data_IF_140403846778
#
_entry.id   IF_140403846778
#
_cell.length_a   1.000
_cell.length_b   1.000
_cell.length_c   1.000
_cell.angle_alpha   90.00
_cell.angle_beta   90.00
_cell.angle_gamma   90.00
#
_symmetry.space_group_name_H-M   'P 1'
#
loop_
_entity.id
_entity.type
_entity.pdbx_description
1 polymer ?
#
# COMPACT_ATOMS: atom_id res chain seq x y z
N UNK A 1 -18.90 -1.74 13.36
CA UNK A 1 -17.30 -1.41 14.59
C UNK A 1 -16.18 -1.48 13.31
N UNK A 2 -16.32 -1.22 11.63
CA UNK A 2 -15.34 -1.54 10.81
C UNK A 2 -14.98 0.07 11.12
N UNK A 3 -15.67 0.86 10.45
CA UNK A 3 -15.41 2.44 10.03
C UNK A 3 -14.66 2.89 10.94
N UNK A 4 -14.70 2.30 12.61
CA UNK A 4 -13.99 3.00 13.50
C UNK A 4 -12.29 2.85 12.91
N UNK A 5 -12.00 2.04 12.62
CA UNK A 5 -10.64 1.16 12.29
C UNK A 5 -9.74 2.19 11.56
N UNK A 6 -10.27 2.22 10.43
CA UNK A 6 -10.16 2.94 8.65
C UNK A 6 -9.72 4.62 9.29
N UNK A 7 -10.22 5.17 10.34
CA UNK A 7 -9.81 6.67 10.80
C UNK A 7 -8.95 6.46 11.50
N UNK A 8 -8.80 5.58 12.48
CA UNK A 8 -7.51 5.81 13.70
C UNK A 8 -6.50 5.58 12.41
N UNK A 9 -6.24 4.75 11.30
CA UNK A 9 -4.91 4.39 10.51
C UNK A 9 -5.12 5.83 9.54
N UNK A 10 -5.89 6.48 9.40
CA UNK A 10 -5.85 7.50 8.47
C UNK A 10 -5.12 8.60 9.31
N UNK A 11 -5.87 8.81 10.40
CA UNK A 11 -5.65 10.08 11.68
C UNK A 11 -4.00 9.90 12.20
N UNK A 12 -3.55 8.56 12.00
CA UNK A 12 -2.11 8.28 12.52
C UNK A 12 -0.99 8.67 11.38
N UNK A 13 -1.68 8.73 10.51
CA UNK A 13 -0.57 8.69 9.20
C UNK A 13 -0.68 9.98 8.71
N UNK A 14 -1.63 10.68 9.10
CA UNK A 14 -1.76 12.20 8.94
C UNK A 14 -1.29 13.02 10.25
N UNK A 15 -0.95 12.85 11.36
CA UNK A 15 -0.25 13.30 12.43
C UNK A 15 1.24 13.28 12.25
N UNK A 16 2.03 11.75 11.24
CA UNK A 16 3.21 11.73 10.80
C UNK A 16 3.88 12.50 10.58
N UNK A 17 2.91 12.73 8.77
CA UNK A 17 3.26 14.20 7.96
C UNK A 17 3.65 15.41 8.51
N UNK A 18 2.75 15.84 9.45
CA UNK A 18 2.54 17.55 9.94
C UNK A 18 4.06 17.79 10.60
N UNK A 19 4.56 16.47 11.08
CA UNK A 19 5.57 16.71 11.93
C UNK A 19 7.21 16.89 11.26
N UNK A 20 7.24 16.37 10.17
CA UNK A 20 8.06 16.12 9.16
C UNK A 20 8.56 17.75 8.36
N UNK A 21 7.25 18.72 8.10
CA UNK A 21 7.26 19.93 7.53
C UNK A 21 7.90 20.92 8.41
N UNK A 22 8.35 21.67 9.25
CA UNK A 22 9.62 22.22 9.75
C UNK A 22 9.76 23.29 8.83
N UNK A 23 9.11 24.64 8.59
CA UNK A 23 9.28 25.26 7.58
C UNK A 23 10.50 26.09 8.03
N UNK A 24 12.00 25.61 7.23
CA UNK A 24 12.78 26.98 7.58
C UNK A 24 12.66 28.11 7.25
N UNK A 25 12.24 29.67 7.91
CA UNK A 25 12.35 30.89 7.65
C UNK A 25 13.34 30.71 6.37
N UNK A 26 12.34 31.27 5.49
CA UNK A 26 13.61 31.96 4.50
C UNK A 26 14.32 33.10 5.07
N UNK A 27 15.16 33.01 5.19
CA UNK A 27 16.17 34.87 5.00
C UNK A 27 15.96 35.91 4.43
N UNK A 28 14.85 36.83 4.55
CA UNK A 28 14.96 37.72 3.87
C UNK A 28 15.94 38.37 3.50
N UNK A 29 16.43 38.51 2.55
CA UNK A 29 17.38 39.49 2.02
C UNK A 29 17.01 40.98 1.81
N UNK A 30 16.95 41.95 2.46
CA UNK A 30 17.00 42.59 1.98
C UNK A 30 17.12 43.98 1.51
N UNK A 31 17.17 44.28 -0.17
CA UNK A 31 17.96 45.02 -0.99
C UNK A 31 17.74 46.24 -0.53
N UNK A 32 18.57 47.13 0.62
CA UNK A 32 18.79 48.27 0.87
C UNK A 32 19.22 49.41 -0.11
N UNK A 33 18.95 49.28 -1.18
CA UNK A 33 19.18 50.26 -2.75
C UNK A 33 17.76 51.40 -2.46
N UNK A 34 17.52 51.99 -1.39
CA UNK A 34 16.95 53.61 -1.45
C UNK A 34 18.07 54.10 -1.06
N UNK A 35 18.10 55.34 -1.74
CA UNK A 35 19.11 56.36 -1.79
C UNK A 35 18.51 57.16 -0.54
N UNK A 36 19.15 57.42 0.75
CA UNK A 36 18.76 58.04 1.76
C UNK A 36 20.06 59.28 1.79
N UNK A 37 19.37 60.16 1.73
CA UNK A 37 20.15 61.46 2.33
C UNK A 37 20.92 61.63 3.24
N UNK A 38 22.27 61.59 3.64
CA UNK A 38 22.52 61.15 5.05
C UNK A 38 22.88 62.98 5.72
N UNK A 39 22.06 62.84 7.01
CA UNK A 39 21.61 63.90 7.35
C UNK A 39 23.07 64.54 8.40
N UNK A 40 23.79 65.75 7.85
CA UNK A 40 25.37 65.31 8.40
C UNK A 40 24.82 66.97 9.61
N UNK A 41 23.66 66.86 9.83
CA UNK A 41 23.82 67.35 11.61
C UNK A 41 24.45 66.28 12.40
N UNK A 42 25.07 67.35 13.22
CA UNK A 42 26.02 66.82 14.29
C UNK A 42 25.43 66.87 15.18
N UNK A 43 24.95 66.24 15.30
CA UNK A 43 24.13 65.23 16.84
C UNK A 43 24.58 65.65 17.96
N UNK A 44 24.69 66.34 18.64
CA UNK A 44 25.36 66.41 20.16
C UNK A 44 25.15 65.04 21.19
N UNK A 45 25.30 64.16 21.09
CA UNK A 45 24.91 62.82 22.13
C UNK A 45 25.03 63.53 23.60
N UNK A 46 23.73 63.66 24.44
CA UNK A 46 23.60 63.71 25.74
C UNK A 46 23.71 62.23 26.25
N UNK A 47 25.37 61.70 25.95
CA UNK A 47 25.56 60.60 27.20
C UNK A 47 25.31 60.58 28.57
N UNK A 48 23.95 59.65 29.10
CA UNK A 48 24.08 60.05 30.73
C UNK A 48 25.14 59.62 31.71
N UNK A 49 25.49 60.24 32.50
CA UNK A 49 26.76 60.30 33.32
C UNK A 49 26.39 58.53 33.48
N UNK A 50 27.77 58.24 33.93
CA UNK A 50 27.58 56.58 34.27
C UNK A 50 27.17 56.47 35.36
N UNK A 51 26.99 57.56 36.47
CA UNK A 51 26.12 57.23 37.67
C UNK A 51 25.07 57.06 37.40
N UNK A 52 24.31 57.96 36.79
CA UNK A 52 22.89 57.90 36.93
C UNK A 52 22.40 56.56 36.08
N UNK A 53 23.12 56.06 35.23
CA UNK A 53 23.13 54.79 34.29
C UNK A 53 23.35 53.46 34.95
N UNK A 54 24.15 53.50 36.33
CA UNK A 54 24.26 52.41 37.28
C UNK A 54 23.46 52.57 38.26
N UNK A 55 22.68 53.69 38.70
CA UNK A 55 21.54 54.05 39.64
C UNK A 55 20.50 53.18 38.72
N UNK A 56 20.08 53.77 37.04
CA UNK A 56 18.92 53.46 36.79
C UNK A 56 18.86 51.64 36.75
N UNK A 57 19.49 51.61 35.98
CA UNK A 57 20.41 49.90 35.92
C UNK A 57 20.15 48.77 37.05
N UNK A 58 20.42 49.37 37.87
CA UNK A 58 20.65 48.69 39.40
C UNK A 58 19.34 48.27 40.23
N UNK A 59 18.20 49.32 39.52
CA UNK A 59 17.10 49.11 40.17
C UNK A 59 16.33 48.12 40.23
N UNK A 60 15.66 47.37 41.45
CA UNK A 60 15.09 46.20 41.56
C UNK A 60 13.88 45.94 40.68
N UNK A 61 13.00 47.05 40.35
CA UNK A 61 11.92 47.08 39.68
C UNK A 61 12.14 47.28 38.06
N UNK A 62 13.33 47.20 37.86
CA UNK A 62 14.12 47.29 36.19
C UNK A 62 14.24 45.65 35.84
N UNK A 63 14.10 44.99 36.97
CA UNK A 63 14.60 43.09 36.33
C UNK A 63 13.67 42.62 35.84
N UNK A 64 13.00 42.92 34.61
CA UNK A 64 12.10 42.31 33.73
C UNK A 64 12.38 41.25 33.46
N UNK A 65 13.59 40.45 33.78
CA UNK A 65 14.02 39.18 32.93
C UNK A 65 13.44 38.04 34.10
N UNK A 66 12.07 37.87 34.02
CA UNK A 66 11.42 37.06 35.00
C UNK A 66 12.05 35.61 34.55
N UNK A 67 12.91 34.86 35.36
CA UNK A 67 13.05 33.44 35.35
C UNK A 67 12.07 32.81 36.45
N UNK A 68 10.71 32.61 35.57
CA UNK A 68 10.14 31.47 36.09
C UNK A 68 10.83 30.70 35.78
N UNK A 69 11.61 29.81 36.68
CA UNK A 69 12.02 28.51 36.11
C UNK A 69 10.51 27.53 36.05
N UNK A 70 9.67 27.63 34.75
CA UNK A 70 9.20 26.73 34.71
C UNK A 70 8.81 25.26 34.93
N UNK A 71 7.67 25.40 36.23
CA UNK A 71 7.77 24.01 36.69
C UNK A 71 7.65 22.84 35.73
N UNK A 72 8.55 21.90 35.94
CA UNK A 72 8.84 20.83 35.71
C UNK A 72 7.90 20.25 35.40
N UNK A 73 7.10 20.17 34.54
CA UNK A 73 5.97 19.41 34.24
C UNK A 73 6.05 17.96 34.57
N UNK A 74 5.19 17.29 34.52
CA UNK A 74 4.94 15.29 35.09
C UNK A 74 6.03 14.65 33.96
N UNK A 75 5.78 15.30 32.83
CA UNK A 75 6.64 14.13 31.53
C UNK A 75 8.35 14.73 32.15
N UNK A 76 8.34 15.93 32.25
CA UNK A 76 9.52 16.10 32.78
C UNK A 76 10.61 15.46 33.51
N UNK A 77 9.60 15.18 34.85
CA UNK A 77 9.63 14.48 36.17
C UNK A 77 9.96 13.18 35.72
N UNK A 78 9.34 12.74 34.63
CA UNK A 78 9.38 10.94 34.58
C UNK A 78 10.43 10.69 33.28
N UNK A 79 11.07 11.62 32.71
CA UNK A 79 11.92 11.35 31.90
C UNK A 79 13.55 11.50 32.70
N UNK A 80 13.29 12.57 33.81
CA UNK A 80 14.30 12.55 34.81
C UNK A 80 14.56 11.27 35.39
N UNK A 81 13.26 10.33 35.67
CA UNK A 81 13.49 9.47 36.79
C UNK A 81 13.83 8.15 35.87
N UNK A 82 13.76 8.46 33.95
CA UNK A 82 13.86 7.45 33.38
C UNK A 82 15.68 7.41 32.96
N UNK A 83 15.84 8.57 33.01
CA UNK A 83 17.47 8.61 32.36
C UNK A 83 18.18 8.63 33.73
N UNK A 84 17.84 8.81 34.89
CA UNK A 84 18.54 7.97 36.58
C UNK A 84 18.21 6.84 36.62
N UNK A 85 17.08 5.93 36.05
CA UNK A 85 17.49 4.56 36.07
C UNK A 85 18.20 3.64 34.91
N UNK A 86 18.15 4.49 33.72
CA UNK A 86 19.02 3.76 32.66
C UNK A 86 20.61 3.89 33.13
N UNK A 87 20.70 5.48 33.39
CA UNK A 87 21.90 5.56 33.33
C UNK A 87 22.69 6.27 34.51
N UNK A 88 21.89 5.82 35.60
CA UNK A 88 22.50 6.32 36.68
C UNK A 88 22.67 7.66 37.34
N UNK A 89 22.28 8.99 36.22
CA UNK A 89 22.53 10.17 36.56
C UNK A 89 21.13 10.60 35.77
N UNK A 90 20.24 11.96 35.90
CA UNK A 90 19.55 12.77 35.27
C UNK A 90 19.96 14.53 34.56
N UNK A 91 21.25 14.02 33.82
CA UNK A 91 22.11 14.75 33.43
C UNK A 91 21.18 15.44 32.18
N UNK A 92 21.56 16.15 31.62
CA UNK A 92 20.84 16.82 30.41
C UNK A 92 20.81 15.92 29.38
N UNK A 93 21.94 15.57 29.14
CA UNK A 93 22.20 14.71 27.85
C UNK A 93 21.74 13.42 27.76
N UNK A 94 21.68 12.68 29.31
CA UNK A 94 20.99 11.56 29.54
C UNK A 94 19.30 11.81 29.21
N UNK A 95 18.75 12.56 29.79
CA UNK A 95 17.68 13.08 29.62
C UNK A 95 16.66 13.19 28.29
N UNK A 96 17.49 13.73 27.30
CA UNK A 96 17.21 14.03 25.89
C UNK A 96 17.49 12.71 25.36
N UNK A 97 18.89 11.64 25.94
CA UNK A 97 18.89 10.17 25.38
C UNK A 97 17.56 9.21 25.69
N UNK A 98 17.35 9.41 26.98
CA UNK A 98 16.17 8.89 27.32
C UNK A 98 14.78 9.03 26.56
N UNK A 99 14.49 10.27 26.62
CA UNK A 99 13.31 10.86 25.43
C UNK A 99 13.64 10.10 24.31
N UNK A 100 14.71 10.10 23.54
CA UNK A 100 15.16 9.51 22.18
C UNK A 100 14.61 7.82 22.43
N UNK A 101 15.27 7.35 23.09
CA UNK A 101 15.06 6.15 23.41
C UNK A 101 13.44 5.37 23.23
N UNK A 102 12.64 6.28 24.20
CA UNK A 102 11.34 6.19 24.21
C UNK A 102 10.77 6.06 22.87
N UNK A 103 10.75 7.17 22.28
CA UNK A 103 10.45 7.28 21.14
C UNK A 103 10.94 5.89 19.47
N UNK A 104 12.45 5.50 19.78
CA UNK A 104 12.45 4.96 18.83
C UNK A 104 11.78 3.50 19.66
N UNK A 105 11.66 3.28 20.72
CA UNK A 105 11.27 1.71 21.53
C UNK A 105 9.39 1.82 21.02
N UNK A 106 8.87 3.14 20.39
CA UNK A 106 7.51 3.62 20.13
C UNK A 106 7.37 2.95 18.81
N UNK A 107 8.73 3.52 18.13
CA UNK A 107 8.39 3.50 16.41
C UNK A 107 8.82 2.07 16.17
N UNK A 108 9.65 1.64 16.86
CA UNK A 108 9.85 -0.33 16.28
C UNK A 108 8.57 -0.83 16.54
N UNK A 109 7.88 -0.90 17.39
CA UNK A 109 7.28 -1.47 18.36
C UNK A 109 5.57 -1.80 17.90
N UNK A 110 5.49 0.10 17.25
CA UNK A 110 4.66 0.13 16.21
C UNK A 110 4.56 -0.16 14.56
N UNK A 111 6.30 -0.55 14.07
CA UNK A 111 6.64 -1.58 12.58
C UNK A 111 6.35 -2.91 13.31
N UNK A 112 6.92 -3.15 14.47
CA UNK A 112 6.63 -4.32 14.42
C UNK A 112 5.33 -5.12 14.95
N UNK A 113 4.49 -3.96 15.67
CA UNK A 113 3.23 -4.41 15.24
C UNK A 113 2.15 -4.24 14.05
N UNK A 114 2.32 -3.37 13.69
CA UNK A 114 2.05 -3.27 11.51
C UNK A 114 2.28 -4.72 11.21
N UNK A 115 3.60 -5.25 11.25
CA UNK A 115 4.43 -6.65 10.79
C UNK A 115 3.52 -7.51 11.06
N UNK A 116 2.91 -7.98 12.55
CA UNK A 116 2.32 -8.62 13.47
C UNK A 116 0.57 -8.61 12.74
N UNK A 117 0.42 -7.58 12.53
CA UNK A 117 -1.14 -7.24 12.04
C UNK A 117 -1.23 -7.66 10.86
N UNK A 118 -0.36 -6.88 9.67
CA UNK A 118 -0.16 -7.35 8.58
C UNK A 118 -0.06 -8.92 7.95
N UNK A 119 1.00 -9.83 9.35
CA UNK A 119 0.96 -11.11 9.21
C UNK A 119 -0.04 -12.19 9.87
N UNK A 120 -0.82 -11.56 10.83
CA UNK A 120 -2.32 -12.14 11.38
C UNK A 120 -3.59 -11.46 10.53
N UNK A 121 -3.32 -10.82 10.06
CA UNK A 121 -4.38 -10.05 9.43
C UNK A 121 -4.44 -10.34 7.76
N UNK A 122 -5.42 -11.54 7.41
CA UNK A 122 -5.84 -11.91 5.55
C UNK A 122 -5.66 -10.88 4.74
N UNK A 123 -5.51 -9.12 5.30
CA UNK A 123 -5.39 -7.89 4.11
C UNK A 123 -4.62 -8.27 3.05
N UNK A 124 -4.05 -9.23 2.94
CA UNK A 124 -3.30 -9.93 1.08
C UNK A 124 -4.39 -10.47 0.41
N UNK A 125 -5.61 -10.92 1.38
CA UNK A 125 -7.27 -11.34 1.00
C UNK A 125 -7.76 -10.68 0.32
N UNK A 126 -7.46 -8.72 0.68
CA UNK A 126 -8.74 -7.81 0.04
C UNK A 126 -7.80 -7.53 -0.87
N UNK A 127 -6.91 -7.25 -1.01
CA UNK A 127 -6.19 -6.48 -1.79
C UNK A 127 -5.89 -7.08 -2.99
N UNK A 128 -5.76 -8.51 -2.81
CA UNK A 128 -5.10 -9.22 -4.38
C UNK A 128 -6.27 -10.55 -4.16
N UNK A 129 -7.03 -10.78 -5.23
CA UNK A 129 -8.31 -12.35 -5.18
C UNK A 129 -7.15 -13.19 -4.67
N UNK A 130 -6.85 -13.97 -3.90
CA UNK A 130 -6.48 -15.11 -3.45
C UNK A 130 -6.27 -16.07 -4.95
N UNK A 131 -5.18 -16.33 -5.75
CA UNK A 131 -5.47 -17.60 -6.31
C UNK A 131 -5.51 -18.60 -4.97
N UNK A 132 -7.11 -19.03 -5.26
CA UNK A 132 -7.08 -20.35 -4.45
C UNK A 132 -6.09 -21.34 -5.01
N UNK A 133 -5.62 -21.47 -3.86
CA UNK A 133 -4.82 -23.13 -4.52
C UNK A 133 -5.45 -24.10 -4.30
N UNK A 134 -5.82 -23.99 -5.95
CA UNK A 134 -6.90 -25.38 -6.13
C UNK A 134 -5.48 -26.01 -6.18
N UNK A 135 -5.83 -26.78 -5.20
CA UNK A 135 -4.88 -28.49 -5.20
C UNK A 135 -5.80 -29.06 -6.56
N UNK A 136 -6.16 -28.22 -7.61
CA UNK A 136 -6.76 -29.15 -8.83
C UNK A 136 -5.61 -29.31 -9.72
N UNK A 137 -5.19 -30.48 -9.14
CA UNK A 137 -3.76 -30.81 -9.97
C UNK A 137 -4.75 -31.10 -11.45
N UNK A 138 -4.04 -30.67 -12.56
CA UNK A 138 -4.05 -31.35 -14.39
C UNK A 138 -4.68 -32.51 -14.50
N UNK A 139 -3.69 -33.97 -13.71
CA UNK A 139 -3.97 -34.70 -13.49
C UNK A 139 -5.09 -35.64 -13.10
N UNK A 140 -5.79 -35.08 -11.72
CA UNK A 140 -7.16 -35.43 -11.55
C UNK A 140 -8.38 -35.20 -12.66
N UNK A 141 -7.95 -34.15 -13.57
CA UNK A 141 -8.66 -33.90 -14.62
C UNK A 141 -9.18 -34.43 -15.51
N UNK A 142 -8.11 -35.51 -16.06
CA UNK A 142 -8.16 -36.51 -16.79
C UNK A 142 -8.66 -37.64 -16.80
N UNK A 143 -8.78 -38.28 -15.86
CA UNK A 143 -9.66 -39.57 -15.28
C UNK A 143 -10.87 -39.26 -15.33
N UNK A 144 -11.59 -38.55 -15.39
CA UNK A 144 -12.88 -38.00 -15.18
C UNK A 144 -13.66 -36.80 -15.89
N UNK A 145 -13.13 -36.06 -16.89
CA UNK A 145 -13.41 -35.36 -17.61
C UNK A 145 -15.09 -35.89 -18.75
N UNK A 146 -15.38 -36.78 -18.80
CA UNK A 146 -16.96 -37.37 -18.97
C UNK A 146 -18.26 -36.97 -17.68
N UNK A 147 -16.82 -37.24 -16.73
CA UNK A 147 -18.38 -36.90 -15.60
C UNK A 147 -18.47 -35.54 -14.71
N UNK A 148 -18.10 -35.00 -15.44
CA UNK A 148 -17.63 -33.35 -14.52
C UNK A 148 -18.99 -32.44 -15.52
N UNK A 149 -19.38 -32.17 -14.68
CA UNK A 149 -20.65 -31.07 -14.98
C UNK A 149 -20.24 -29.47 -15.42
N UNK A 150 -19.52 -29.03 -16.13
CA UNK A 150 -19.33 -28.24 -17.20
C UNK A 150 -19.80 -26.83 -16.32
N UNK A 151 -21.24 -26.32 -16.70
CA UNK A 151 -21.95 -25.72 -16.32
C UNK A 151 -21.98 -25.34 -15.16
N UNK A 152 -22.21 -26.43 -14.09
CA UNK A 152 -22.31 -26.22 -12.74
C UNK A 152 -20.74 -25.94 -12.40
N UNK A 153 -19.37 -26.21 -12.58
CA UNK A 153 -18.23 -25.27 -12.24
C UNK A 153 -18.19 -24.16 -12.39
N UNK A 154 -18.59 -23.87 -14.34
CA UNK A 154 -18.65 -22.30 -14.67
C UNK A 154 -19.32 -21.81 -13.29
N UNK A 155 -21.16 -21.45 -13.43
CA UNK A 155 -21.18 -21.08 -12.27
C UNK A 155 -20.86 -21.19 -10.91
N UNK A 156 -20.56 -22.07 -10.22
CA UNK A 156 -19.32 -21.83 -9.21
C UNK A 156 -18.50 -20.77 -9.26
N UNK A 157 -17.41 -20.88 -10.16
CA UNK A 157 -16.88 -19.92 -10.14
C UNK A 157 -17.24 -18.66 -10.85
N UNK A 158 -17.66 -18.42 -11.25
CA UNK A 158 -18.78 -16.98 -11.74
C UNK A 158 -19.38 -16.49 -10.21
N UNK A 159 -20.09 -17.08 -9.23
CA UNK A 159 -20.63 -16.86 -7.99
C UNK A 159 -19.62 -16.33 -7.15
N UNK A 160 -18.42 -16.92 -7.16
CA UNK A 160 -16.82 -16.81 -6.36
C UNK A 160 -16.62 -15.70 -7.11
N UNK A 161 -16.95 -15.03 -7.98
CA UNK A 161 -16.30 -14.27 -8.65
C UNK A 161 -14.65 -14.11 -9.43
N UNK A 162 -14.31 -15.28 -9.63
CA UNK A 162 -12.97 -16.04 -9.89
C UNK A 162 -13.64 -15.70 -11.55
N UNK A 163 -13.69 -15.54 -11.77
CA UNK A 163 -13.25 -15.16 -14.03
C UNK A 163 -12.25 -16.06 -14.52
N UNK A 164 -10.99 -16.37 -13.79
CA UNK A 164 -10.04 -16.99 -14.10
C UNK A 164 -10.33 -17.93 -14.23
N UNK A 165 -10.67 -18.62 -12.89
CA UNK A 165 -11.38 -19.97 -13.14
C UNK A 165 -12.45 -20.32 -14.02
N UNK A 166 -13.62 -19.79 -13.90
CA UNK A 166 -14.41 -19.89 -15.30
C UNK A 166 -13.99 -19.92 -16.56
N UNK A 167 -13.08 -18.58 -16.80
CA UNK A 167 -12.13 -18.49 -18.41
C UNK A 167 -11.72 -20.77 -18.70
N UNK A 168 -11.18 -20.90 -17.34
CA UNK A 168 -10.30 -22.25 -17.53
C UNK A 168 -11.43 -23.42 -17.73
N UNK A 169 -12.26 -23.57 -16.99
CA UNK A 169 -13.95 -24.34 -17.99
C UNK A 169 -14.15 -24.03 -18.77
N UNK A 170 -14.36 -23.15 -19.21
CA UNK A 170 -14.93 -23.32 -20.16
C UNK A 170 -14.24 -23.26 -21.19
N UNK A 171 -12.50 -23.34 -21.38
CA UNK A 171 -11.88 -23.56 -22.05
C UNK A 171 -11.78 -25.14 -22.35
N UNK A 172 -11.57 -26.00 -20.93
CA UNK A 172 -11.90 -27.55 -20.71
C UNK A 172 -13.21 -28.05 -21.29
N UNK A 173 -14.17 -27.68 -20.97
CA UNK A 173 -15.72 -27.39 -21.66
C UNK A 173 -15.62 -27.64 -23.28
N UNK A 174 -14.68 -27.35 -24.29
CA UNK A 174 -14.08 -26.59 -25.46
C UNK A 174 -13.58 -28.41 -26.21
N UNK A 175 -12.16 -28.22 -24.89
CA UNK A 175 -11.67 -29.29 -25.31
C UNK A 175 -12.61 -30.63 -25.25
N UNK A 176 -13.06 -31.07 -24.44
CA UNK A 176 -14.05 -32.09 -24.21
C UNK A 176 -14.98 -32.12 -25.56
N UNK A 177 -16.02 -31.21 -25.84
CA UNK A 177 -16.71 -31.37 -26.98
C UNK A 177 -16.20 -31.85 -28.18
N UNK A 178 -14.86 -30.66 -28.54
CA UNK A 178 -13.89 -31.05 -29.51
C UNK A 178 -13.69 -32.37 -29.65
N UNK A 179 -13.40 -33.06 -28.49
CA UNK A 179 -12.89 -34.66 -28.12
C UNK A 179 -14.06 -35.29 -28.79
N UNK A 180 -15.25 -35.43 -27.78
CA UNK A 180 -16.39 -35.66 -28.13
C UNK A 180 -16.89 -35.84 -29.64
N UNK A 181 -16.86 -34.81 -30.16
CA UNK A 181 -16.83 -34.55 -31.83
C UNK A 181 -15.90 -35.40 -32.62
N UNK A 182 -14.98 -35.83 -31.95
CA UNK A 182 -13.78 -36.94 -32.90
C UNK A 182 -13.06 -35.51 -33.69
N UNK A 183 -12.88 -34.56 -33.22
CA UNK A 183 -11.99 -33.21 -33.96
C UNK A 183 -10.76 -33.33 -33.58
N UNK A 184 -10.76 -33.71 -32.34
CA UNK A 184 -9.27 -34.09 -31.36
C UNK A 184 -9.25 -35.25 -30.45
N UNK A 185 -8.08 -36.03 -30.36
CA UNK A 185 -8.13 -36.79 -29.44
C UNK A 185 -7.00 -36.10 -27.88
N UNK A 186 -8.02 -35.69 -27.08
CA UNK A 186 -7.64 -35.65 -25.98
C UNK A 186 -6.87 -36.33 -25.11
N UNK A 187 -5.46 -35.16 -24.86
CA UNK A 187 -4.11 -36.00 -24.16
C UNK A 187 -3.92 -34.92 -23.05
N UNK A 188 -3.96 -35.00 -21.82
CA UNK A 188 -3.21 -34.42 -20.60
C UNK A 188 -1.58 -33.54 -21.00
N UNK A 189 -0.85 -34.36 -21.92
CA UNK A 189 0.70 -34.19 -22.19
C UNK A 189 0.41 -33.26 -23.41
N UNK A 190 -0.35 -33.19 -24.26
CA UNK A 190 -0.48 -32.55 -25.81
C UNK A 190 -1.02 -31.36 -25.45
N UNK A 191 -0.30 -30.04 -26.10
CA UNK A 191 -0.02 -28.89 -26.43
C UNK A 191 -1.43 -28.04 -27.31
N UNK A 192 -1.75 -26.77 -26.38
CA UNK A 192 -2.40 -26.27 -27.74
C UNK A 192 -2.29 -26.36 -28.78
N UNK A 193 -1.02 -26.06 -29.22
CA UNK A 193 -0.07 -26.47 -31.00
C UNK A 193 -0.49 -27.93 -31.01
N UNK A 194 -0.67 -28.91 -30.35
CA UNK A 194 -0.83 -29.89 -31.01
C UNK A 194 -2.28 -30.30 -31.03
N UNK A 195 -3.24 -30.03 -30.45
CA UNK A 195 -4.79 -29.43 -30.76
C UNK A 195 -4.91 -29.01 -32.12
N UNK A 196 -4.46 -27.46 -32.50
CA UNK A 196 -4.38 -26.97 -33.38
C UNK A 196 -4.63 -27.87 -34.54
N UNK A 197 -3.19 -28.76 -34.78
CA UNK A 197 -2.96 -29.61 -35.89
C UNK A 197 -3.66 -30.70 -36.17
N UNK A 198 -4.09 -31.02 -35.06
CA UNK A 198 -5.54 -32.49 -35.14
C UNK A 198 -6.48 -31.82 -36.18
N UNK A 199 -6.78 -30.84 -35.38
CA UNK A 199 -8.34 -29.45 -36.24
C UNK A 199 -8.30 -29.59 -37.66
N UNK A 200 -9.13 -30.38 -38.58
CA UNK A 200 -8.74 -30.40 -40.04
C UNK A 200 -9.78 -29.49 -40.59
N UNK A 201 -10.53 -28.69 -39.82
CA UNK A 201 -11.14 -27.58 -40.52
C UNK A 201 -10.06 -26.13 -40.12
N UNK A 202 -10.16 -25.47 -41.38
CA UNK A 202 -9.29 -24.26 -40.98
C UNK A 202 -10.12 -23.18 -40.05
N UNK A 203 -11.65 -23.28 -40.27
CA UNK A 203 -12.30 -22.68 -39.53
C UNK A 203 -12.73 -23.04 -38.20
N UNK A 204 -12.33 -24.01 -37.85
CA UNK A 204 -12.31 -24.74 -36.52
C UNK A 204 -10.78 -24.28 -35.77
N UNK A 205 -9.85 -24.18 -36.51
CA UNK A 205 -8.27 -23.93 -36.25
C UNK A 205 -8.28 -22.56 -35.97
N UNK A 206 -8.58 -21.34 -36.62
CA UNK A 206 -8.72 -20.16 -36.81
C UNK A 206 -10.10 -19.80 -35.44
N UNK A 207 -10.92 -20.02 -34.98
CA UNK A 207 -11.46 -20.09 -33.57
C UNK A 207 -10.47 -20.70 -32.48
N UNK A 208 -10.21 -21.93 -32.41
CA UNK A 208 -9.74 -22.59 -31.64
C UNK A 208 -8.38 -21.92 -31.28
N UNK A 209 -7.71 -21.39 -31.92
CA UNK A 209 -6.66 -20.60 -32.29
C UNK A 209 -6.74 -19.09 -30.81
N UNK A 210 -8.02 -18.11 -31.83
CA UNK A 210 -8.44 -17.18 -30.75
C UNK A 210 -8.93 -17.90 -29.01
N UNK A 211 -9.19 -18.88 -29.03
CA UNK A 211 -9.79 -19.52 -27.51
C UNK A 211 -8.32 -19.65 -26.74
N UNK A 212 -7.70 -20.24 -27.10
CA UNK A 212 -6.56 -20.68 -27.21
C UNK A 212 -5.89 -19.64 -26.09
N UNK A 213 -5.88 -18.18 -27.19
CA UNK A 213 -5.32 -16.99 -26.66
C UNK A 213 -5.86 -16.14 -25.31
N UNK A 214 -6.99 -16.60 -25.85
CA UNK A 214 -7.39 -16.17 -24.12
C UNK A 214 -7.93 -16.79 -23.40
N UNK A 215 -7.32 -18.28 -23.25
CA UNK A 215 -6.93 -19.07 -22.12
C UNK A 215 -5.75 -18.97 -21.41
N UNK A 216 -4.71 -19.22 -22.62
CA UNK A 216 -2.86 -18.70 -22.27
C UNK A 216 -2.79 -17.54 -21.36
N UNK A 217 -3.78 -16.42 -21.96
CA UNK A 217 -3.40 -14.97 -21.24
C UNK A 217 -4.44 -14.69 -19.92
N UNK A 218 -5.50 -15.48 -19.79
CA UNK A 218 -6.05 -15.21 -18.87
C UNK A 218 -5.10 -16.18 -17.72
N UNK A 219 -4.73 -17.25 -17.95
CA UNK A 219 -4.36 -18.53 -17.18
C UNK A 219 -2.95 -18.89 -16.62
N UNK A 220 -2.14 -18.29 -17.17
CA UNK A 220 -1.23 -18.42 -17.33
C UNK A 220 -0.32 -16.34 -17.26
N UNK A 221 -1.13 -15.84 -17.86
CA UNK A 221 -0.36 -14.65 -17.90
C UNK A 221 -1.06 -13.91 -16.72
N UNK A 222 -1.29 -14.51 -15.78
CA UNK A 222 -2.00 -13.83 -14.68
C UNK A 222 -2.55 -12.75 -14.21
N UNK A 223 -3.50 -11.66 -15.43
CA UNK A 223 -4.07 -11.22 -15.58
C UNK A 223 -5.34 -11.32 -14.68
N UNK A 224 -5.67 -9.84 -13.76
CA UNK A 224 -7.10 -9.88 -13.45
C UNK A 224 -7.94 -8.93 -14.41
N UNK A 225 -9.04 -9.48 -14.66
CA UNK A 225 -9.73 -9.56 -15.37
C UNK A 225 -11.52 -9.28 -15.03
N UNK A 226 -11.59 -7.81 -15.28
CA UNK A 226 -13.02 -7.39 -15.17
C UNK A 226 -14.14 -8.14 -16.00
N UNK A 227 -15.46 -8.36 -14.58
CA UNK A 227 -17.07 -8.65 -15.16
C UNK A 227 -17.34 -8.21 -16.74
N UNK A 228 -16.65 -7.23 -16.78
CA UNK A 228 -16.97 -7.05 -18.54
C UNK A 228 -16.23 -7.67 -19.50
N UNK A 229 -14.64 -7.23 -19.24
CA UNK A 229 -13.89 -8.60 -19.94
C UNK A 229 -14.45 -9.85 -20.10
N UNK A 230 -14.69 -10.22 -18.96
CA UNK A 230 -15.19 -11.85 -18.72
C UNK A 230 -16.11 -12.13 -19.85
N UNK A 231 -17.30 -11.03 -19.75
CA UNK A 231 -18.54 -11.34 -20.47
C UNK A 231 -18.35 -11.41 -22.37
N UNK A 232 -17.34 -10.57 -22.68
CA UNK A 232 -16.83 -10.27 -24.19
C UNK A 232 -16.17 -11.60 -24.60
N UNK A 233 -15.23 -12.11 -23.34
CA UNK A 233 -14.41 -13.67 -23.91
C UNK A 233 -15.41 -14.76 -23.57
N UNK A 234 -16.70 -14.69 -22.89
CA UNK A 234 -17.64 -15.66 -22.78
C UNK A 234 -18.26 -15.74 -23.93
N UNK A 235 -18.81 -14.67 -24.72
CA UNK A 235 -19.44 -14.95 -25.95
C UNK A 235 -18.82 -15.54 -27.24
N UNK A 236 -17.63 -15.24 -26.99
CA UNK A 236 -16.36 -15.61 -28.14
C UNK A 236 -16.11 -17.58 -27.51
N UNK A 237 -16.29 -18.22 -26.58
CA UNK A 237 -16.59 -19.52 -26.32
C UNK A 237 -17.75 -19.84 -26.25
N UNK A 238 -18.82 -19.38 -25.79
CA UNK A 238 -19.90 -19.34 -26.45
C UNK A 238 -20.57 -19.68 -27.90
N UNK A 239 -19.96 -18.91 -29.08
CA UNK A 239 -20.42 -18.73 -29.96
C UNK A 239 -19.51 -20.27 -30.66
N UNK A 240 -18.12 -20.54 -30.47
CA UNK A 240 -17.58 -21.56 -30.73
C UNK A 240 -18.08 -23.00 -30.34
N UNK A 241 -18.89 -22.91 -29.26
CA UNK A 241 -19.64 -23.87 -28.76
C UNK A 241 -20.83 -24.70 -29.43
N UNK A 242 -21.12 -23.17 -30.32
CA UNK A 242 -22.21 -23.40 -31.20
C UNK A 242 -21.96 -23.91 -32.73
N UNK A 243 -20.50 -23.63 -33.22
CA UNK A 243 -20.21 -23.94 -34.02
C UNK A 243 -20.06 -25.55 -33.75
N UNK A 244 -19.35 -26.01 -32.43
CA UNK A 244 -18.85 -27.25 -32.61
C UNK A 244 -20.28 -28.44 -33.06
N UNK A 245 -22.14 -28.01 -32.96
CA UNK A 245 -22.45 -28.95 -33.30
C UNK A 245 -22.89 -30.10 -32.76
N UNK A 246 -22.53 -30.36 -31.78
CA UNK A 246 -22.69 -31.59 -30.93
C UNK A 246 -23.90 -31.76 -30.01
#
# INVERSE_FOLDING_TARGET
MFLKKHILFSLFFLFFVEASFGSIPKTVIIDVSKHTQTDTAKIETLSPSKEKEDKTFSDTQLKYKQTIAAEKGMFARFLEWLAEKLFGNAGFDNVITARQIIIWTIIIGAMALLIWLLARSDLASLIKPKPKATAFNFIDVIEDLDKINFEEKIKTALADSDFRLATRWHYLKILFLMDKGKLIEFASYKTNIDYRYELKSKKHQHAFIRLSYIYEYVWYGKFIIGITDYKLKETEFADFEKELNV
#
